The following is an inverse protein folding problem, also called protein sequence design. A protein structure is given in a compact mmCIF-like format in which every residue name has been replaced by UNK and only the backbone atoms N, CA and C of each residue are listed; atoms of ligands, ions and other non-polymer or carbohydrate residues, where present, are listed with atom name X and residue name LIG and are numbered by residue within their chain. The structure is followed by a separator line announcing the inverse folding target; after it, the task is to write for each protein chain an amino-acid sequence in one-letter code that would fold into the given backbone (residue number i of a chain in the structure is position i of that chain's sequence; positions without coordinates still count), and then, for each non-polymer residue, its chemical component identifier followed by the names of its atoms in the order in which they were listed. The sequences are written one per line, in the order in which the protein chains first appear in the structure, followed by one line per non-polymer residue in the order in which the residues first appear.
data_IF_822804289569
#
_entry.id   IF_822804289569
#
_cell.length_a   1.000
_cell.length_b   1.000
_cell.length_c   1.000
_cell.angle_alpha   90.00
_cell.angle_beta   90.00
_cell.angle_gamma   90.00
#
_symmetry.space_group_name_H-M   'P 1'
#
loop_
_entity.id
_entity.type
_entity.pdbx_description
1 polymer ?
#
# COMPACT_ATOMS: atom_id res chain seq x y z
N UNK A 1 1.30 -17.06 -6.77
CA UNK A 1 2.96 -16.84 -7.00
C UNK A 1 2.84 -15.81 -5.97
N UNK A 2 3.87 -16.02 -5.46
CA UNK A 2 4.52 -14.56 -4.21
C UNK A 2 4.87 -13.77 -4.94
N UNK A 3 4.04 -12.45 -4.43
CA UNK A 3 5.13 -11.50 -4.87
C UNK A 3 5.83 -11.09 -3.78
N UNK A 4 7.12 -10.20 -3.76
CA UNK A 4 7.79 -9.80 -3.01
C UNK A 4 8.44 -8.04 -2.87
N UNK A 5 7.63 -7.33 -1.82
CA UNK A 5 7.49 -6.17 -1.60
C UNK A 5 8.80 -5.37 -0.94
N UNK A 6 9.33 -4.51 -1.07
CA UNK A 6 10.04 -3.75 -0.10
C UNK A 6 9.35 -2.67 0.90
N UNK A 7 9.26 -2.38 1.99
CA UNK A 7 8.18 -1.41 2.79
C UNK A 7 9.61 -0.50 2.76
N UNK A 8 9.78 0.33 1.59
CA UNK A 8 11.33 1.37 1.95
C UNK A 8 10.99 2.56 0.67
N UNK A 9 11.35 3.93 1.33
CA UNK A 9 11.73 5.00 0.17
C UNK A 9 13.01 5.57 -0.19
N UNK A 10 14.30 4.43 0.83
CA UNK A 10 15.42 4.53 0.61
C UNK A 10 16.31 3.74 -0.82
N UNK A 11 16.63 4.56 -1.75
CA UNK A 11 16.91 4.40 -3.09
C UNK A 11 18.05 3.54 -3.02
N UNK A 12 18.96 3.65 -2.12
CA UNK A 12 20.36 2.53 -2.36
C UNK A 12 20.24 1.60 -1.42
N UNK A 13 19.35 1.45 -0.57
CA UNK A 13 18.95 -0.14 -0.01
C UNK A 13 18.01 -0.63 -0.94
N UNK A 14 17.17 0.03 -1.89
CA UNK A 14 16.19 -0.53 -2.91
C UNK A 14 16.80 -1.26 -3.51
N UNK A 15 18.24 -0.75 -4.10
CA UNK A 15 18.96 -1.17 -5.01
C UNK A 15 19.92 -2.25 -5.07
N UNK A 16 20.23 -2.17 -3.45
CA UNK A 16 21.18 -3.13 -2.66
C UNK A 16 20.30 -4.59 -2.95
N UNK A 17 19.18 -4.15 -2.45
CA UNK A 17 18.44 -5.74 -2.18
C UNK A 17 18.10 -6.20 -3.76
N UNK A 18 17.94 -5.41 -4.55
CA UNK A 18 17.10 -6.03 -5.89
C UNK A 18 18.50 -6.55 -6.47
N UNK A 19 19.82 -6.38 -5.98
CA UNK A 19 20.74 -7.56 -6.33
C UNK A 19 20.71 -9.07 -6.03
N UNK A 20 20.07 -9.45 -5.29
CA UNK A 20 19.82 -10.42 -4.61
C UNK A 20 18.79 -10.87 -3.80
N UNK A 21 17.70 -10.05 -4.34
CA UNK A 21 16.18 -10.66 -3.75
C UNK A 21 15.69 -10.57 -5.26
N UNK A 22 14.14 -11.15 -5.63
CA UNK A 22 13.27 -11.00 -6.27
C UNK A 22 12.10 -9.92 -6.11
N UNK A 23 12.72 -8.49 -6.13
CA UNK A 23 11.39 -7.84 -5.74
C UNK A 23 10.33 -7.44 -7.01
N UNK A 24 9.48 -7.37 -6.79
CA UNK A 24 8.14 -6.96 -7.85
C UNK A 24 8.20 -5.36 -7.79
N UNK A 25 8.25 -4.67 -6.26
CA UNK A 25 8.26 -3.36 -5.93
C UNK A 25 7.90 -3.20 -4.56
N UNK A 26 7.65 -1.93 -4.34
CA UNK A 26 7.87 -1.03 -2.78
C UNK A 26 6.61 -1.13 -2.80
N UNK A 27 6.45 -0.76 -1.11
CA UNK A 27 5.66 0.21 -0.38
C UNK A 27 5.62 1.09 0.07
N UNK A 28 4.97 1.89 -0.04
CA UNK A 28 5.29 3.35 1.39
C UNK A 28 4.09 4.00 2.32
N UNK A 29 4.60 4.42 3.38
CA UNK A 29 3.66 4.92 4.17
C UNK A 29 4.11 6.40 4.31
N UNK A 30 3.17 7.37 4.88
CA UNK A 30 3.89 8.63 4.79
C UNK A 30 4.63 8.87 5.83
N UNK A 31 5.06 8.07 6.88
CA UNK A 31 6.31 7.86 8.16
C UNK A 31 7.56 7.53 7.43
N UNK A 32 6.95 6.69 6.09
CA UNK A 32 8.35 6.28 5.38
C UNK A 32 9.16 7.27 4.63
N UNK A 33 7.65 8.06 3.58
CA UNK A 33 8.24 8.76 2.68
C UNK A 33 8.80 10.14 4.01
N UNK A 34 8.15 10.89 4.72
CA UNK A 34 8.56 11.72 5.53
C UNK A 34 10.26 11.51 6.23
N UNK A 35 10.58 10.41 6.75
CA UNK A 35 12.09 10.19 7.00
C UNK A 35 13.08 10.35 6.20
N UNK A 36 12.39 9.50 4.55
CA UNK A 36 13.23 9.82 3.59
C UNK A 36 13.93 10.76 3.08
N UNK A 37 12.51 11.98 3.54
CA UNK A 37 12.67 13.44 2.76
C UNK A 37 12.55 13.46 1.63
N UNK A 38 11.55 12.34 0.85
CA UNK A 38 11.41 12.36 -0.32
C UNK A 38 10.08 12.33 -0.88
N UNK A 39 9.60 13.15 -1.88
CA UNK A 39 8.41 13.22 -2.71
C UNK A 39 8.33 11.93 -3.69
N UNK A 40 6.75 11.90 -3.64
CA UNK A 40 6.43 10.28 -4.67
C UNK A 40 6.75 10.55 -5.68
N UNK A 41 7.05 11.30 -6.54
CA UNK A 41 7.37 11.58 -8.26
C UNK A 41 8.82 11.38 -7.94
N UNK A 42 9.55 11.95 -7.22
CA UNK A 42 11.21 11.74 -7.79
C UNK A 42 11.12 10.43 -6.93
N UNK A 43 10.85 10.11 -5.64
CA UNK A 43 10.82 8.46 -5.45
C UNK A 43 10.47 7.39 -6.44
N UNK A 44 9.49 7.54 -7.53
CA UNK A 44 8.73 6.90 -8.27
C UNK A 44 9.62 6.80 -9.66
N UNK A 45 10.14 7.80 -9.95
CA UNK A 45 11.64 7.82 -11.23
C UNK A 45 12.72 7.02 -10.68
N UNK A 46 12.90 7.12 -9.71
CA UNK A 46 14.31 7.04 -9.41
C UNK A 46 14.41 5.06 -8.76
N UNK A 47 12.94 5.33 -8.23
CA UNK A 47 12.78 3.55 -8.27
C UNK A 47 12.58 2.64 -9.22
N UNK A 48 11.42 3.24 -10.17
CA UNK A 48 11.70 2.66 -11.78
C UNK A 48 12.74 2.81 -12.55
N UNK A 49 13.30 3.39 -12.02
CA UNK A 49 15.36 3.10 -12.49
C UNK A 49 15.96 1.71 -12.24
N UNK A 50 15.83 1.46 -11.14
CA UNK A 50 16.37 0.71 -10.36
C UNK A 50 15.50 -0.70 -10.51
N UNK A 51 14.26 -0.69 -10.20
CA UNK A 51 13.21 -2.41 -10.84
C UNK A 51 12.44 -2.36 -12.10
N UNK A 52 12.88 -1.62 -13.09
CA UNK A 52 12.57 -1.37 -14.44
C UNK A 52 10.97 -0.88 -14.10
N UNK A 53 10.61 -0.86 -15.29
CA UNK A 53 9.09 -0.76 -15.84
C UNK A 53 7.64 -1.70 -15.68
N UNK A 54 8.28 -2.39 -14.81
CA UNK A 54 7.31 -3.70 -14.34
C UNK A 54 7.59 -3.58 -12.78
N UNK A 55 7.94 -2.47 -12.15
CA UNK A 55 7.94 -2.65 -10.19
C UNK A 55 6.58 -1.87 -10.74
N UNK A 56 5.76 -2.40 -9.24
CA UNK A 56 4.61 -2.06 -8.90
C UNK A 56 4.86 -1.15 -7.67
N UNK A 57 4.17 0.36 -7.69
CA UNK A 57 4.25 1.16 -6.10
C UNK A 57 2.87 1.00 -5.35
N UNK A 58 3.00 0.86 -4.52
CA UNK A 58 1.82 1.32 -3.25
C UNK A 58 1.89 2.17 -2.67
N UNK A 59 0.89 2.83 -3.04
CA UNK A 59 1.44 4.42 -2.48
C UNK A 59 -0.13 4.86 -1.71
N UNK A 60 0.14 5.72 -0.27
CA UNK A 60 -0.74 6.02 0.43
C UNK A 60 -1.53 7.06 0.07
N UNK A 61 -2.67 7.19 0.48
CA UNK A 61 -3.70 8.82 0.42
C UNK A 61 -3.45 9.29 2.26
N UNK A 62 -3.02 10.56 2.29
CA UNK A 62 -3.62 11.06 3.38
C UNK A 62 -5.05 12.25 3.67
N UNK A 63 -5.61 12.34 2.66
CA UNK A 63 -6.95 12.45 2.74
C UNK A 63 -7.72 11.97 4.00
N UNK A 64 -8.91 12.87 4.53
CA UNK A 64 -9.56 12.40 5.64
C UNK A 64 -10.88 12.24 5.53
N UNK A 65 -11.29 12.92 4.22
CA UNK A 65 -12.70 12.87 3.53
C UNK A 65 -12.80 12.10 2.49
N UNK A 66 -13.96 11.33 2.11
CA UNK A 66 -14.57 10.79 1.05
C UNK A 66 -13.71 11.13 -0.48
N UNK A 67 -14.77 12.39 -0.31
CA UNK A 67 -13.92 13.18 -1.68
C UNK A 67 -12.84 13.18 -2.15
N UNK A 68 -11.86 13.87 -0.75
CA UNK A 68 -10.64 13.85 -1.02
C UNK A 68 -9.51 12.87 -1.09
N UNK A 69 -10.02 11.67 -0.60
CA UNK A 69 -9.81 10.49 -0.74
C UNK A 69 -10.00 10.36 -2.29
N UNK A 70 -10.81 10.11 -2.64
CA UNK A 70 -10.95 10.08 -4.04
C UNK A 70 -10.03 10.65 -5.34
N UNK A 71 -10.31 12.05 -5.23
CA UNK A 71 -9.77 13.56 -5.70
C UNK A 71 -7.95 12.48 -5.84
N UNK A 72 -7.84 12.36 -4.57
CA UNK A 72 -6.14 11.97 -4.36
C UNK A 72 -5.68 10.83 -4.54
N UNK A 73 -6.70 9.85 -4.79
CA UNK A 73 -6.19 8.43 -5.54
C UNK A 73 -6.28 8.29 -6.83
N UNK A 74 -7.17 9.53 -7.67
CA UNK A 74 -6.94 9.92 -9.23
C UNK A 74 -5.62 10.27 -9.76
N UNK A 75 -5.60 11.11 -8.53
CA UNK A 75 -4.13 11.90 -8.93
C UNK A 75 -3.14 11.34 -8.61
N UNK A 76 -2.86 10.20 -8.13
CA UNK A 76 -1.69 8.97 -8.05
C UNK A 76 -2.10 8.35 -8.84
N UNK A 77 -3.32 7.61 -9.55
CA UNK A 77 -3.04 6.00 -10.30
C UNK A 77 -3.16 7.34 -11.85
N UNK A 78 -3.03 8.27 -11.76
CA UNK A 78 -2.73 9.43 -13.11
C UNK A 78 -1.11 9.26 -13.70
N UNK A 79 -0.40 9.13 -12.64
CA UNK A 79 0.84 8.86 -12.80
C UNK A 79 1.87 7.75 -13.87
N UNK A 80 2.51 7.92 -14.62
CA UNK A 80 2.72 6.82 -15.72
C UNK A 80 3.38 5.65 -14.69
N UNK A 81 2.87 4.71 -14.16
CA UNK A 81 3.66 3.82 -13.17
C UNK A 81 2.32 2.89 -13.01
N UNK A 82 2.98 1.30 -12.55
CA UNK A 82 2.09 0.47 -12.44
C UNK A 82 1.68 0.85 -10.67
N UNK A 83 0.38 1.74 -9.95
CA UNK A 83 0.28 1.82 -8.95
C UNK A 83 -0.99 1.33 -8.13
N UNK A 84 -0.56 0.73 -7.10
CA UNK A 84 -1.84 0.46 -5.59
C UNK A 84 -2.06 1.10 -4.99
N UNK A 85 -3.13 2.07 -4.95
CA UNK A 85 -3.51 2.89 -4.10
C UNK A 85 -3.53 2.26 -2.53
N UNK A 86 -2.69 2.90 -1.74
CA UNK A 86 -3.32 2.48 -0.39
C UNK A 86 -3.96 3.16 0.26
N UNK A 87 -5.40 2.59 1.29
CA UNK A 87 -6.45 3.60 1.52
C UNK A 87 -6.28 2.82 3.33
N UNK A 88 -6.34 3.49 4.75
CA UNK A 88 -6.25 3.04 5.94
C UNK A 88 -7.58 2.44 5.90
N UNK A 89 -7.95 1.23 6.50
CA UNK A 89 -9.65 0.45 6.68
C UNK A 89 -10.14 0.96 7.26
N UNK A 90 -10.92 2.27 7.60
CA UNK A 90 -11.45 3.11 8.11
C UNK A 90 -12.73 3.05 7.80
N UNK A 91 -13.75 3.55 8.54
CA UNK A 91 -15.51 3.64 8.01
C UNK A 91 -15.15 4.76 6.44
N UNK A 92 -15.01 5.73 6.78
CA UNK A 92 -14.57 6.40 5.20
C UNK A 92 -13.21 5.86 4.02
N UNK A 93 -12.37 5.26 4.44
CA UNK A 93 -12.05 4.40 4.25
C UNK A 93 -12.54 3.42 3.07
N UNK A 94 -13.38 2.85 4.13
CA UNK A 94 -14.15 1.43 2.76
C UNK A 94 -15.08 2.22 2.10
N UNK A 95 -16.04 3.29 2.70
CA UNK A 95 -16.80 4.02 1.71
C UNK A 95 -16.01 3.97 0.32
N UNK A 96 -14.76 5.03 0.22
CA UNK A 96 -13.36 5.61 -0.94
C UNK A 96 -13.48 4.13 -1.34
N UNK A 97 -13.05 2.99 -0.86
CA UNK A 97 -12.54 1.49 -1.40
C UNK A 97 -13.65 1.40 -2.51
N UNK A 98 -15.16 1.30 -1.67
CA UNK A 98 -16.27 0.80 -2.87
C UNK A 98 -16.69 1.42 -4.13
N UNK A 99 -15.99 2.74 -3.75
CA UNK A 99 -16.10 3.96 -5.00
C UNK A 99 -14.93 4.00 -5.70
N UNK A 100 -13.66 3.25 -5.40
CA UNK A 100 -12.42 3.57 -6.53
C UNK A 100 -12.76 2.37 -7.21
N UNK A 101 -13.25 1.30 -6.15
CA UNK A 101 -13.03 -0.54 -6.98
C UNK A 101 -14.22 -0.23 -8.42
N UNK A 102 -15.24 0.65 -8.48
CA UNK A 102 -16.02 1.20 -9.48
C UNK A 102 -15.38 1.66 -10.43
N UNK A 103 -14.52 2.24 -10.53
CA UNK A 103 -13.45 2.95 -11.43
C UNK A 103 -12.39 1.71 -11.77
N UNK A 104 -12.16 0.97 -11.37
CA UNK A 104 -11.02 -0.55 -11.73
C UNK A 104 -9.32 0.09 -11.18
N UNK A 105 -9.83 0.74 -10.22
CA UNK A 105 -8.55 1.50 -9.35
C UNK A 105 -7.66 0.57 -8.73
N UNK A 106 -6.60 0.01 -8.78
CA UNK A 106 -5.98 -1.29 -7.71
C UNK A 106 -5.99 -0.55 -6.31
N UNK A 107 -6.45 -1.05 -5.48
CA UNK A 107 -6.63 -0.95 -4.54
C UNK A 107 -6.00 -1.60 -3.04
N UNK A 108 -5.59 -1.00 -2.37
CA UNK A 108 -4.89 -1.53 -1.12
C UNK A 108 -5.46 -1.05 0.61
N UNK A 109 -6.08 -2.12 1.09
CA UNK A 109 -6.68 -1.95 2.29
C UNK A 109 -5.29 -1.70 3.36
N UNK A 110 -4.85 -0.75 3.95
CA UNK A 110 -3.79 -0.64 5.18
C UNK A 110 -4.32 -0.12 6.03
N UNK A 111 -3.40 -0.35 7.91
CA UNK A 111 -4.00 -0.40 8.83
C UNK A 111 -4.63 -1.38 9.56
N UNK A 112 -4.91 -2.94 8.85
CA UNK A 112 -5.63 -3.70 9.55
C UNK A 112 -5.06 -4.57 10.81
N UNK A 113 -6.02 -4.16 11.35
CA UNK A 113 -5.64 -5.02 12.78
C UNK A 113 -6.11 -5.99 13.69
N UNK A 114 -7.72 -6.41 12.34
CA UNK A 114 -8.65 -7.20 12.82
C UNK A 114 -9.05 -7.68 11.70
N UNK A 115 -9.27 -9.25 11.61
CA UNK A 115 -10.01 -10.13 10.62
C UNK A 115 -10.93 -9.73 9.90
N UNK A 116 -11.91 -9.25 10.94
CA UNK A 116 -13.44 -8.12 10.15
C UNK A 116 -13.02 -7.12 9.60
N UNK A 117 -12.18 -6.06 9.96
CA UNK A 117 -11.35 -4.95 9.17
C UNK A 117 -10.75 -5.81 7.84
N UNK A 118 -10.48 -6.63 7.76
CA UNK A 118 -9.66 -7.01 6.61
C UNK A 118 -10.90 -7.72 5.77
N UNK A 119 -12.00 -8.31 6.29
CA UNK A 119 -13.32 -9.08 5.68
C UNK A 119 -13.70 -7.91 4.93
N UNK A 120 -14.30 -7.38 5.71
CA UNK A 120 -14.78 -6.01 5.07
C UNK A 120 -14.02 -4.90 4.09
N UNK A 121 -13.04 -5.05 4.16
CA UNK A 121 -12.03 -3.92 2.81
C UNK A 121 -12.17 -4.97 1.65
N UNK A 122 -11.96 -6.47 1.97
CA UNK A 122 -11.91 -7.37 1.18
C UNK A 122 -13.56 -7.21 -0.06
N UNK A 123 -14.60 -6.83 1.41
CA UNK A 123 -15.68 -6.84 0.31
C UNK A 123 -16.12 -5.81 -0.28
N UNK A 124 -15.44 -4.48 0.05
CA UNK A 124 -15.64 -3.30 -0.44
C UNK A 124 -15.09 -3.32 -1.79
N UNK A 125 -14.22 -4.24 -1.50
CA UNK A 125 -13.28 -4.26 -3.55
C UNK A 125 -11.80 -4.02 -2.88
N UNK A 126 -10.97 -4.01 -1.69
CA UNK A 126 -9.59 -3.79 -1.87
C UNK A 126 -9.13 -5.09 -2.76
N UNK A 127 -8.08 -5.41 -3.30
CA UNK A 127 -7.16 -6.16 -4.05
C UNK A 127 -6.03 -6.98 -3.36
N UNK A 128 -5.80 -5.88 -1.91
CA UNK A 128 -4.43 -6.15 -1.49
C UNK A 128 -5.57 -6.11 0.35
N UNK A 129 -4.56 -6.53 0.88
CA UNK A 129 -5.22 -6.60 2.51
C UNK A 129 -3.67 -6.38 2.94
N UNK A 130 -3.32 -5.56 4.12
CA UNK A 130 -2.37 -4.94 4.62
C UNK A 130 -2.36 -5.06 6.32
N UNK A 131 -2.51 -6.41 7.05
CA UNK A 131 -2.56 -6.62 8.72
C UNK A 131 -1.36 -6.26 9.02
N UNK A 132 -0.92 -5.73 10.08
CA UNK A 132 0.29 -4.87 10.74
C UNK A 132 0.47 -6.22 11.88
N UNK A 133 1.23 -6.90 11.58
CA UNK A 133 1.29 -8.35 12.40
C UNK A 133 1.96 -7.70 13.58
N UNK A 134 3.07 -6.90 13.47
CA UNK A 134 4.05 -6.67 14.44
C UNK A 134 3.55 -6.02 15.44
N UNK A 135 2.06 -4.93 14.76
CA UNK A 135 1.75 -3.74 15.65
C UNK A 135 0.40 -4.86 16.57
N UNK A 136 -0.30 -5.67 15.92
CA UNK A 136 -1.35 -6.25 16.61
C UNK A 136 -0.38 -6.94 18.02
N UNK A 137 0.44 -8.30 17.61
CA UNK A 137 1.72 -8.81 18.65
C UNK A 137 1.90 -7.78 19.59
N UNK A 138 2.06 -6.48 19.35
CA UNK A 138 3.05 -5.56 20.63
C UNK A 138 1.48 -4.81 21.36
N UNK A 139 0.11 -5.04 20.69
CA UNK A 139 -1.11 -5.08 21.57
C UNK A 139 -1.71 -6.20 22.30
N UNK A 140 -0.99 -7.32 22.08
CA UNK A 140 -1.30 -8.47 22.76
C UNK A 140 -2.11 -9.43 21.98
N UNK A 141 -2.19 -9.25 20.48
CA UNK A 141 -2.75 -9.95 20.06
C UNK A 141 -2.13 -10.94 19.04
N UNK A 142 -2.59 -11.60 18.37
CA UNK A 142 -1.57 -12.58 17.66
C UNK A 142 -1.93 -12.44 16.25
N UNK A 143 -0.86 -11.18 15.92
CA UNK A 143 -1.13 -11.00 14.25
C UNK A 143 -0.65 -12.32 13.49
N UNK A 144 0.22 -13.11 13.47
CA UNK A 144 0.23 -14.54 12.61
C UNK A 144 -1.34 -15.22 12.30
N UNK A 145 -1.94 -15.31 13.20
CA UNK A 145 -3.51 -15.63 13.33
C UNK A 145 -4.29 -14.82 12.66
N UNK A 146 -4.17 -13.31 12.80
CA UNK A 146 -4.80 -12.62 11.85
C UNK A 146 -4.62 -12.67 10.54
N UNK A 147 -3.36 -12.88 9.87
CA UNK A 147 -2.87 -12.93 8.53
C UNK A 147 -3.76 -14.65 8.20
N UNK A 148 -3.56 -15.45 8.75
CA UNK A 148 -4.13 -16.60 8.71
C UNK A 148 -5.49 -16.95 8.63
N UNK A 149 -6.11 -15.97 9.44
CA UNK A 149 -7.86 -16.01 9.12
C UNK A 149 -7.88 -15.02 7.76
N UNK A 150 -7.04 -14.55 7.32
CA UNK A 150 -7.68 -13.61 6.27
C UNK A 150 -7.30 -13.98 4.60
N UNK A 151 -6.34 -14.94 4.72
CA UNK A 151 -6.17 -16.01 3.76
C UNK A 151 -7.17 -17.34 3.43
#
# INVERSE_FOLDING_TARGET
MLELYLDSADVEQIARFNSCLPIKGITTNPSILAKANIGVNQLLKEVNTILGNEARFHIQVISQSVDEIILEAEKIIALPYDIVVKIPATEIGLVAIKKLHQKQIPLLATAIYTVQQGFLAALAGADYLAPYVNRIDVFGGNGVTVVEQLQ
#
